data_IF_451500547367
#
_entry.id   IF_451500547367
#
_cell.length_a   1.000
_cell.length_b   1.000
_cell.length_c   1.000
_cell.angle_alpha   90.00
_cell.angle_beta   90.00
_cell.angle_gamma   90.00
#
_symmetry.space_group_name_H-M   'P 1'
#
loop_
_entity.id
_entity.type
_entity.pdbx_description
1 polymer ?
#
# COMPACT_ATOMS: atom_id res chain seq x y z
N UNK A 1 -16.05 33.93 63.35
CA UNK A 1 -16.70 33.55 61.72
C UNK A 1 -18.25 34.58 61.59
N UNK A 2 -18.11 35.02 60.28
CA UNK A 2 -19.34 36.11 60.36
C UNK A 2 -20.41 34.94 59.81
N UNK A 3 -21.63 34.98 60.43
CA UNK A 3 -22.46 33.76 60.36
C UNK A 3 -22.98 33.57 58.77
N UNK A 4 -22.77 34.26 57.56
CA UNK A 4 -22.88 34.65 56.33
C UNK A 4 -22.00 33.29 55.38
N UNK A 5 -20.44 33.62 56.28
CA UNK A 5 -19.36 32.84 55.46
C UNK A 5 -19.51 31.78 55.82
N UNK A 6 -19.90 31.27 57.10
CA UNK A 6 -20.10 30.48 57.36
C UNK A 6 -21.11 29.06 56.47
N UNK A 7 -22.52 29.86 56.00
CA UNK A 7 -23.47 29.28 55.20
C UNK A 7 -23.37 29.55 53.99
N UNK A 8 -21.96 30.25 53.29
CA UNK A 8 -21.39 30.33 52.14
C UNK A 8 -20.28 29.05 52.03
N UNK A 9 -19.84 29.25 53.13
CA UNK A 9 -19.05 28.03 53.41
C UNK A 9 -19.80 26.06 52.84
N UNK A 10 -20.08 25.57 53.64
CA UNK A 10 -21.54 25.08 53.59
C UNK A 10 -22.02 24.83 52.38
N UNK A 11 -22.75 25.93 51.20
CA UNK A 11 -22.91 25.72 50.32
C UNK A 11 -22.20 25.54 48.92
N UNK A 12 -21.11 25.92 49.10
CA UNK A 12 -20.02 25.59 48.39
C UNK A 12 -19.35 24.00 48.07
N UNK A 13 -19.19 23.50 49.95
CA UNK A 13 -19.17 21.94 50.29
C UNK A 13 -19.94 21.39 49.32
N UNK A 14 -21.56 21.40 49.69
CA UNK A 14 -22.74 21.04 48.88
C UNK A 14 -22.64 20.84 47.71
N UNK A 15 -22.53 21.77 46.87
CA UNK A 15 -22.00 22.09 45.25
C UNK A 15 -20.90 20.87 44.93
N UNK A 16 -19.93 21.52 45.51
CA UNK A 16 -18.59 19.63 45.52
C UNK A 16 -18.99 18.20 45.22
N UNK A 17 -19.98 18.11 46.53
CA UNK A 17 -20.25 16.66 46.53
C UNK A 17 -21.15 16.25 45.89
N UNK A 18 -22.16 17.39 45.05
CA UNK A 18 -23.26 16.89 44.42
C UNK A 18 -22.43 16.71 42.86
N UNK A 19 -21.11 17.70 42.36
CA UNK A 19 -20.55 17.95 41.31
C UNK A 19 -20.00 16.39 40.76
N UNK A 20 -19.20 15.78 41.98
CA UNK A 20 -18.04 14.83 42.58
C UNK A 20 -18.69 13.69 42.36
N UNK A 21 -20.78 13.53 42.83
CA UNK A 21 -21.25 12.75 42.71
C UNK A 21 -21.78 12.44 41.44
N UNK A 22 -22.18 13.50 40.81
CA UNK A 22 -22.61 13.26 39.03
C UNK A 22 -21.33 12.97 38.56
N UNK A 23 -20.14 13.17 38.27
CA UNK A 23 -19.19 12.99 37.64
C UNK A 23 -18.98 11.71 37.93
N UNK A 24 -19.41 10.94 39.12
CA UNK A 24 -18.98 9.77 39.39
C UNK A 24 -20.16 8.26 38.77
N UNK A 25 -21.15 9.11 38.87
CA UNK A 25 -22.40 8.49 38.11
C UNK A 25 -22.37 8.34 36.40
N UNK A 26 -21.98 9.81 35.78
CA UNK A 26 -21.99 9.65 34.93
C UNK A 26 -20.75 8.95 33.81
N UNK A 27 -19.65 8.45 35.20
CA UNK A 27 -18.35 8.05 34.76
C UNK A 27 -18.46 6.56 34.88
N UNK A 28 -19.63 6.21 35.71
CA UNK A 28 -19.95 4.44 35.93
C UNK A 28 -20.90 4.04 34.69
N UNK A 29 -22.07 5.35 34.59
CA UNK A 29 -23.34 4.83 33.34
C UNK A 29 -22.31 5.16 31.86
N UNK A 30 -21.27 5.93 31.92
CA UNK A 30 -20.43 5.42 30.17
C UNK A 30 -19.53 4.35 30.69
N UNK A 31 -19.22 3.92 31.88
CA UNK A 31 -18.66 2.43 31.99
C UNK A 31 -19.64 1.30 31.29
N UNK A 32 -20.94 1.53 32.05
CA UNK A 32 -21.72 0.48 31.66
C UNK A 32 -22.14 0.08 30.27
N UNK A 33 -22.53 1.37 29.42
CA UNK A 33 -22.86 1.72 28.44
C UNK A 33 -21.63 1.14 27.55
N UNK A 34 -20.61 1.41 27.63
CA UNK A 34 -19.30 0.84 27.19
C UNK A 34 -19.26 -0.68 26.99
N UNK A 35 -19.67 -1.44 28.56
CA UNK A 35 -19.25 -2.81 28.39
C UNK A 35 -20.95 -3.41 27.71
N UNK A 36 -22.02 -2.68 27.67
CA UNK A 36 -23.12 -3.11 27.11
C UNK A 36 -23.18 -3.04 25.54
N UNK A 37 -21.92 -2.24 25.39
CA UNK A 37 -22.02 -2.46 23.66
C UNK A 37 -21.51 -3.74 23.05
N UNK A 38 -22.38 -3.56 21.82
CA UNK A 38 -22.41 -5.10 21.32
C UNK A 38 -20.99 -5.03 20.29
N UNK A 39 -19.88 -6.15 20.46
CA UNK A 39 -19.28 -5.99 20.02
C UNK A 39 -18.70 -6.47 18.59
N UNK A 40 -18.33 -5.26 18.14
CA UNK A 40 -18.39 -5.23 16.55
C UNK A 40 -17.01 -5.51 16.01
N UNK A 41 -15.86 -5.97 16.58
CA UNK A 41 -14.44 -6.22 15.83
C UNK A 41 -14.43 -7.06 16.79
N UNK A 42 -13.43 -8.39 16.07
CA UNK A 42 -13.27 -9.69 16.74
C UNK A 42 -11.91 -8.86 18.05
N UNK A 43 -11.02 -7.80 17.69
CA UNK A 43 -10.39 -7.32 18.82
C UNK A 43 -9.87 -5.73 18.40
N UNK A 44 -9.54 -4.96 18.95
CA UNK A 44 -9.05 -3.71 18.83
C UNK A 44 -7.42 -3.62 18.92
N UNK A 45 -6.56 -2.82 17.65
CA UNK A 45 -4.98 -2.46 18.18
C UNK A 45 -5.24 -1.02 18.32
N UNK A 46 -3.82 -0.74 18.90
CA UNK A 46 -2.95 0.27 18.69
C UNK A 46 -2.17 -0.25 17.74
N UNK A 47 -2.46 0.81 16.47
CA UNK A 47 -1.90 0.39 15.07
C UNK A 47 -0.24 1.20 15.76
N UNK A 48 -0.19 2.33 16.51
CA UNK A 48 1.26 2.51 16.83
C UNK A 48 1.81 1.81 17.11
N UNK A 49 1.52 0.93 18.30
CA UNK A 49 2.29 -0.01 18.95
C UNK A 49 2.52 -1.20 18.52
N UNK A 50 1.93 -1.86 16.95
CA UNK A 50 1.78 -3.14 16.79
C UNK A 50 3.66 -2.80 15.50
N UNK A 51 4.37 -3.73 16.50
CA UNK A 51 5.76 -4.19 16.07
C UNK A 51 6.00 -5.31 15.23
N UNK A 52 4.95 -6.80 15.12
CA UNK A 52 4.99 -7.62 13.93
C UNK A 52 3.45 -8.44 13.74
N UNK A 53 3.67 -9.01 12.91
CA UNK A 53 2.94 -9.78 12.35
C UNK A 53 3.53 -11.04 11.14
N UNK A 54 2.25 -11.90 11.61
CA UNK A 54 2.52 -13.52 10.66
C UNK A 54 1.57 -13.63 9.74
N UNK A 55 1.77 -13.99 8.67
CA UNK A 55 0.85 -14.55 7.81
C UNK A 55 1.14 -15.65 7.20
N UNK A 56 -0.09 -16.77 7.50
CA UNK A 56 0.70 -18.02 6.97
C UNK A 56 -1.10 -18.56 6.45
N UNK A 57 -0.82 -18.37 5.25
CA UNK A 57 -1.83 -18.97 3.69
C UNK A 57 -0.97 -19.36 3.03
N UNK A 58 -1.83 -20.07 2.46
CA UNK A 58 -0.69 -21.32 1.27
C UNK A 58 0.11 -22.02 1.62
N UNK A 59 1.41 -21.59 2.01
CA UNK A 59 2.66 -22.64 1.87
C UNK A 59 3.20 -22.52 3.24
N UNK A 60 4.14 -20.65 2.98
CA UNK A 60 5.24 -20.38 3.82
C UNK A 60 4.76 -19.65 4.54
N UNK A 61 5.30 -19.34 6.25
CA UNK A 61 4.87 -18.33 7.14
C UNK A 61 5.38 -16.90 6.45
N UNK A 62 5.14 -15.98 6.17
CA UNK A 62 5.21 -14.39 6.00
C UNK A 62 5.32 -13.71 7.38
N UNK A 63 6.61 -13.41 7.83
CA UNK A 63 6.73 -12.86 8.95
C UNK A 63 7.16 -11.30 8.69
N UNK A 64 6.70 -10.38 9.39
CA UNK A 64 7.31 -8.83 8.77
C UNK A 64 7.23 -8.39 10.27
N UNK A 65 8.35 -7.85 10.33
CA UNK A 65 8.74 -7.23 11.65
C UNK A 65 9.35 -5.82 11.65
N UNK A 66 9.43 -4.95 12.59
CA UNK A 66 9.25 -3.22 12.40
C UNK A 66 10.34 -3.52 13.43
N UNK A 67 11.76 -3.33 12.65
CA UNK A 67 13.15 -2.77 13.41
C UNK A 67 13.91 -1.38 13.19
N UNK A 68 13.91 -1.01 14.12
CA UNK A 68 14.47 0.68 14.13
C UNK A 68 13.14 1.65 13.30
N UNK A 69 12.03 1.52 13.75
CA UNK A 69 10.77 2.25 12.80
C UNK A 69 10.99 1.89 11.13
N UNK A 70 11.10 0.74 11.33
CA UNK A 70 11.21 0.53 9.34
C UNK A 70 10.30 -1.64 9.28
N UNK A 71 10.05 -1.84 9.11
CA UNK A 71 9.19 -2.36 8.35
C UNK A 71 10.07 -3.57 7.66
N UNK A 72 9.99 -4.89 7.85
CA UNK A 72 11.46 -5.67 7.46
C UNK A 72 10.56 -7.20 7.29
N UNK A 73 10.77 -7.67 6.29
CA UNK A 73 10.40 -9.23 6.24
C UNK A 73 11.64 -10.16 6.73
N UNK A 74 11.04 -10.99 7.49
CA UNK A 74 12.03 -11.71 8.18
C UNK A 74 11.75 -13.32 8.04
N UNK A 75 10.55 -13.58 7.46
CA UNK A 75 10.50 -14.87 7.34
C UNK A 75 9.35 -14.59 5.76
N UNK A 76 10.02 -15.21 4.60
CA UNK A 76 11.09 -16.53 4.05
C UNK A 76 12.36 -15.94 4.08
N UNK A 77 13.23 -16.30 4.43
CA UNK A 77 14.93 -15.75 5.19
C UNK A 77 15.23 -15.59 3.49
N UNK A 78 14.73 -16.02 2.63
CA UNK A 78 15.32 -15.28 1.33
C UNK A 78 14.64 -14.42 0.69
N UNK A 79 13.88 -13.74 1.45
CA UNK A 79 13.24 -12.43 1.40
C UNK A 79 13.51 -11.35 2.05
N UNK A 80 14.39 -11.62 3.17
CA UNK A 80 14.87 -10.55 4.40
C UNK A 80 15.91 -9.68 3.58
N UNK A 81 16.25 -9.76 2.58
CA UNK A 81 16.81 -8.76 1.77
C UNK A 81 16.12 -7.45 0.48
N UNK A 82 14.87 -7.60 1.00
CA UNK A 82 13.60 -7.26 -0.07
C UNK A 82 13.18 -6.01 0.48
N UNK A 83 13.10 -4.91 -0.12
CA UNK A 83 13.26 -3.55 0.55
C UNK A 83 11.30 -3.68 0.84
N UNK A 84 11.06 -3.37 1.31
CA UNK A 84 9.88 -3.77 1.97
C UNK A 84 9.19 -2.05 2.23
N UNK A 85 7.68 -2.39 1.33
CA UNK A 85 6.95 -1.10 0.92
C UNK A 85 6.47 -0.94 2.29
N UNK A 86 6.69 0.35 2.87
CA UNK A 86 6.10 0.75 4.47
C UNK A 86 4.90 0.98 4.25
N UNK A 87 4.49 2.03 3.66
CA UNK A 87 2.67 1.81 3.59
C UNK A 87 1.91 0.49 3.24
N UNK A 88 2.53 -0.52 2.40
CA UNK A 88 1.77 -1.52 2.42
C UNK A 88 1.69 -2.50 3.88
N UNK A 89 2.87 -2.50 4.10
CA UNK A 89 3.11 -2.95 5.59
C UNK A 89 2.12 -2.61 6.86
N UNK A 90 2.03 -1.47 6.90
CA UNK A 90 1.26 -0.41 7.59
C UNK A 90 -0.42 -1.00 7.37
N UNK A 91 -0.27 -0.59 6.15
CA UNK A 91 -1.70 -1.14 5.77
C UNK A 91 -2.18 -2.18 6.51
N UNK A 92 -1.43 -3.47 6.39
CA UNK A 92 -1.81 -4.61 6.62
C UNK A 92 -2.15 -4.24 8.45
N UNK A 93 -1.16 -4.06 9.02
CA UNK A 93 -1.98 -3.63 10.42
C UNK A 93 -3.31 -3.27 10.60
N UNK A 94 -3.54 -2.19 9.98
CA UNK A 94 -4.71 -1.56 9.83
C UNK A 94 -5.80 -2.65 9.41
N UNK A 95 -5.38 -3.89 8.51
CA UNK A 95 -6.17 -4.54 7.71
C UNK A 95 -6.86 -5.30 9.08
N UNK A 96 -5.82 -5.82 10.10
CA UNK A 96 -6.05 -6.58 10.99
C UNK A 96 -7.35 -5.97 12.37
N UNK A 97 -6.99 -4.23 12.02
CA UNK A 97 -7.89 -3.52 13.22
C UNK A 97 -9.52 -3.28 12.33
N UNK A 98 -9.66 -4.13 11.28
CA UNK A 98 -10.68 -3.91 10.42
C UNK A 98 -11.42 -5.17 10.94
N UNK A 99 -11.09 -6.25 10.99
CA UNK A 99 -11.81 -7.52 11.16
C UNK A 99 -13.48 -7.46 12.07
N UNK A 100 -14.15 -7.14 11.12
CA UNK A 100 -15.73 -6.72 11.76
C UNK A 100 -16.25 -8.09 11.94
N UNK A 101 -17.05 -8.29 13.22
CA UNK A 101 -17.40 -9.27 13.22
C UNK A 101 -19.41 -9.09 12.49
N UNK A 102 -19.49 -10.10 11.53
CA UNK A 102 -20.40 -10.27 11.08
C UNK A 102 -21.73 -10.76 12.55
N UNK A 103 -21.31 -12.53 12.56
CA UNK A 103 -22.00 -13.16 13.68
C UNK A 103 -20.99 -13.72 14.55
N UNK A 104 -21.77 -13.75 15.89
CA UNK A 104 -21.04 -14.55 16.64
C UNK A 104 -21.44 -15.93 16.64
N UNK A 105 -21.15 -17.10 16.50
CA UNK A 105 -21.13 -18.04 16.84
C UNK A 105 -21.81 -18.83 17.68
N UNK A 106 -22.75 -19.14 18.54
CA UNK A 106 -22.94 -19.68 19.70
C UNK A 106 -23.91 -21.10 19.24
N UNK A 107 -24.40 -22.00 18.55
CA UNK A 107 -24.52 -22.89 18.08
C UNK A 107 -23.54 -23.51 17.29
N UNK A 108 -22.71 -24.73 18.16
CA UNK A 108 -21.61 -25.17 17.82
C UNK A 108 -22.27 -27.01 17.11
N UNK A 109 -22.73 -26.65 16.61
CA UNK A 109 -23.36 -28.34 16.64
C UNK A 109 -22.84 -28.94 14.86
N UNK A 110 -22.44 -27.90 14.00
CA UNK A 110 -21.77 -27.92 12.84
C UNK A 110 -20.16 -27.61 12.70
N UNK A 111 -19.42 -27.21 13.40
CA UNK A 111 -18.22 -26.59 14.39
C UNK A 111 -16.72 -27.08 13.10
N UNK A 112 -17.13 -28.77 12.95
CA UNK A 112 -16.60 -29.22 12.63
C UNK A 112 -16.32 -29.27 11.03
N UNK A 113 -17.49 -28.42 10.42
CA UNK A 113 -18.06 -28.03 9.26
C UNK A 113 -17.10 -26.93 8.83
N UNK A 114 -16.59 -26.04 9.78
CA UNK A 114 -15.60 -24.55 9.78
C UNK A 114 -14.33 -24.93 9.08
N UNK A 115 -14.45 -25.94 9.38
CA UNK A 115 -12.82 -26.25 8.70
C UNK A 115 -11.20 -25.29 9.72
N UNK A 116 -12.34 -25.10 11.24
CA UNK A 116 -11.18 -24.65 12.31
C UNK A 116 -10.10 -25.74 13.01
N UNK A 117 -10.85 -26.93 12.99
CA UNK A 117 -9.70 -27.92 13.61
C UNK A 117 -8.52 -28.03 12.94
N UNK A 118 -8.31 -27.53 11.28
CA UNK A 118 -7.10 -27.63 10.69
C UNK A 118 -7.18 -26.33 9.78
N UNK A 119 -7.01 -25.71 10.14
CA UNK A 119 -7.18 -24.40 9.54
C UNK A 119 -5.74 -23.96 9.05
N UNK A 120 -7.07 -23.34 7.23
CA UNK A 120 -5.50 -23.46 6.38
C UNK A 120 -5.19 -22.14 6.61
N UNK A 121 -5.53 -21.09 7.06
CA UNK A 121 -5.00 -19.39 7.04
C UNK A 121 -5.19 -19.22 8.29
N UNK A 122 -3.51 -18.39 9.28
CA UNK A 122 -3.33 -18.23 10.58
C UNK A 122 -3.10 -17.23 10.50
N UNK A 123 -3.77 -16.12 11.04
CA UNK A 123 -2.83 -14.46 11.04
C UNK A 123 -2.57 -14.41 12.56
N UNK A 124 -1.60 -13.95 12.79
CA UNK A 124 -1.14 -13.34 13.85
C UNK A 124 -0.56 -11.98 13.58
N UNK A 125 -0.66 -10.98 15.29
CA UNK A 125 -0.25 -9.80 14.94
C UNK A 125 -0.03 -9.42 16.55
N UNK A 126 1.38 -8.45 16.83
CA UNK A 126 1.75 -8.19 17.89
C UNK A 126 1.87 -6.92 18.25
N UNK A 127 1.03 -6.81 19.30
CA UNK A 127 1.12 -5.23 19.69
C UNK A 127 1.86 -4.67 21.12
N UNK A 128 3.32 -4.69 20.90
CA UNK A 128 4.41 -5.06 22.08
C UNK A 128 4.29 -6.15 22.24
N UNK A 129 4.28 -6.97 23.32
CA UNK A 129 4.32 -8.05 23.92
C UNK A 129 2.77 -9.00 23.66
N UNK A 130 1.83 -8.22 23.39
CA UNK A 130 0.59 -9.04 23.66
C UNK A 130 0.44 -10.16 22.27
N UNK A 131 0.01 -10.74 22.03
CA UNK A 131 -0.52 -11.59 20.93
C UNK A 131 -1.73 -11.23 20.17
N UNK A 132 -2.47 -11.52 19.43
CA UNK A 132 -3.75 -11.51 19.05
C UNK A 132 -3.27 -12.58 17.80
N UNK A 133 -3.71 -13.81 17.70
CA UNK A 133 -4.06 -14.93 16.81
C UNK A 133 -5.26 -15.67 16.55
N UNK A 134 -5.54 -15.06 14.84
CA UNK A 134 -6.90 -15.77 14.55
C UNK A 134 -6.65 -16.75 13.53
N UNK A 135 -7.68 -17.87 13.66
CA UNK A 135 -7.88 -18.83 12.72
C UNK A 135 -8.76 -18.70 11.64
N UNK A 136 -8.27 -19.30 10.33
CA UNK A 136 -9.57 -18.69 9.53
C UNK A 136 -9.86 -20.56 8.89
N UNK A 137 -10.96 -20.78 8.59
CA UNK A 137 -11.36 -21.83 8.39
C UNK A 137 -12.25 -21.73 6.86
N UNK A 138 -13.38 -22.46 6.48
CA UNK A 138 -13.92 -22.50 5.42
C UNK A 138 -14.29 -21.25 4.75
N UNK A 139 -15.04 -21.28 4.21
CA UNK A 139 -16.08 -20.15 3.12
C UNK A 139 -17.61 -20.80 3.94
N UNK A 140 -18.35 -19.95 3.87
CA UNK A 140 -19.64 -19.98 4.60
C UNK A 140 -20.46 -20.35 3.13
N UNK A 141 -21.77 -20.71 3.20
CA UNK A 141 -22.14 -21.87 1.66
C UNK A 141 -22.54 -20.57 0.80
N UNK A 142 -22.58 -19.89 1.24
CA UNK A 142 -22.78 -18.33 0.10
C UNK A 142 -21.60 -17.44 -0.22
N UNK A 143 -20.31 -18.25 0.04
CA UNK A 143 -19.20 -17.55 -0.12
C UNK A 143 -18.29 -16.50 0.12
N UNK A 144 -20.07 -15.61 0.84
CA UNK A 144 -19.47 -13.95 0.92
C UNK A 144 -18.72 -13.74 2.74
N UNK A 145 -18.36 -15.16 3.45
CA UNK A 145 -17.75 -14.93 4.49
C UNK A 145 -17.00 -16.49 5.04
N UNK A 146 -15.72 -15.86 6.21
CA UNK A 146 -15.13 -16.82 6.29
C UNK A 146 -15.28 -17.40 7.73
N UNK A 147 -15.26 -18.42 8.45
CA UNK A 147 -15.41 -18.85 9.78
C UNK A 147 -14.30 -18.75 10.11
N UNK A 148 -14.21 -18.24 11.79
CA UNK A 148 -12.75 -17.14 12.01
C UNK A 148 -12.87 -17.69 13.85
N UNK A 149 -11.97 -18.20 14.16
CA UNK A 149 -11.54 -18.95 15.51
C UNK A 149 -10.49 -17.12 15.93
N UNK A 150 -11.27 -17.22 17.15
CA UNK A 150 -10.47 -16.46 17.71
C UNK A 150 -10.63 -16.49 19.36
N UNK A 151 -9.56 -16.93 20.41
CA UNK A 151 -9.28 -17.84 21.43
C UNK A 151 -10.41 -18.83 21.35
N UNK A 152 -11.28 -18.93 22.10
CA UNK A 152 -12.53 -19.63 22.47
C UNK A 152 -13.89 -19.36 21.74
N UNK A 153 -13.86 -18.30 20.74
CA UNK A 153 -14.97 -17.92 20.44
C UNK A 153 -15.07 -18.27 18.75
N UNK A 154 -16.00 -18.05 18.12
CA UNK A 154 -16.15 -18.30 16.52
C UNK A 154 -17.49 -17.23 16.33
N UNK A 155 -16.52 -16.59 15.13
CA UNK A 155 -17.43 -15.50 14.23
C UNK A 155 -17.63 -16.07 12.95
N UNK A 156 -18.53 -15.28 12.29
CA UNK A 156 -18.03 -15.31 11.37
C UNK A 156 -17.90 -13.90 10.08
N UNK A 157 -16.94 -14.13 9.44
CA UNK A 157 -16.40 -12.38 9.25
C UNK A 157 -16.24 -12.65 7.53
N UNK A 158 -16.68 -11.05 6.90
CA UNK A 158 -17.04 -11.04 5.69
C UNK A 158 -15.74 -10.93 4.79
N UNK A 159 -15.68 -11.68 3.53
CA UNK A 159 -14.60 -12.50 2.96
C UNK A 159 -13.51 -11.45 2.98
N UNK A 160 -14.26 -9.91 2.51
CA UNK A 160 -13.37 -9.03 1.82
C UNK A 160 -12.18 -8.56 3.05
N UNK A 161 -12.37 -8.61 4.62
CA UNK A 161 -11.54 -8.37 5.52
C UNK A 161 -10.60 -9.53 5.38
N UNK A 162 -10.81 -10.73 5.03
CA UNK A 162 -9.73 -11.53 5.57
C UNK A 162 -8.84 -11.92 4.24
N UNK A 163 -9.62 -11.45 3.27
CA UNK A 163 -8.73 -11.37 2.11
C UNK A 163 -7.78 -10.08 1.60
N UNK A 164 -7.98 -9.11 2.44
CA UNK A 164 -7.03 -8.21 2.83
C UNK A 164 -6.15 -8.77 3.43
N UNK A 165 -6.11 -9.29 4.42
CA UNK A 165 -5.18 -10.09 4.83
C UNK A 165 -3.88 -10.99 4.70
N UNK A 166 -4.69 -11.32 3.09
CA UNK A 166 -3.55 -12.29 2.56
C UNK A 166 -2.72 -11.30 1.52
N UNK A 167 -1.48 -10.99 2.16
CA UNK A 167 -0.27 -10.34 1.05
C UNK A 167 0.68 -11.31 1.15
N UNK A 168 1.18 -11.61 -0.32
CA UNK A 168 2.10 -12.41 -0.53
C UNK A 168 3.58 -11.16 -0.57
N UNK A 169 4.41 -11.74 -0.69
CA UNK A 169 5.99 -11.23 -0.33
C UNK A 169 6.13 -9.90 -1.14
N UNK A 170 5.71 -10.22 -2.89
CA UNK A 170 5.36 -8.95 -4.38
C UNK A 170 4.60 -7.81 -3.54
N UNK A 171 3.25 -8.08 -2.70
CA UNK A 171 2.36 -7.41 -2.26
C UNK A 171 3.43 -6.42 -1.15
N UNK A 172 4.06 -7.03 -0.49
CA UNK A 172 4.93 -6.21 0.60
C UNK A 172 6.39 -5.44 0.36
N UNK A 173 6.78 -5.59 -0.78
CA UNK A 173 7.96 -5.07 -1.38
C UNK A 173 7.30 -4.25 -1.93
N UNK A 174 8.47 -3.18 -1.90
CA UNK A 174 8.62 -1.70 -2.77
C UNK A 174 9.18 -2.02 -4.20
N UNK A 175 8.00 -1.29 -4.88
CA UNK A 175 7.62 -1.55 -6.43
C UNK A 175 8.83 -0.36 -7.07
N UNK A 176 9.45 0.52 -6.36
CA UNK A 176 10.34 1.44 -7.07
C UNK A 176 12.01 0.73 -7.22
N UNK A 177 11.92 0.81 -8.87
CA UNK A 177 13.00 0.30 -9.19
C UNK A 177 14.73 0.81 -9.51
N UNK A 178 14.30 1.88 -8.41
CA UNK A 178 16.00 3.02 -8.78
C UNK A 178 16.12 2.41 -6.88
N UNK A 179 17.74 2.44 -7.18
CA UNK A 179 18.03 2.67 -5.44
C UNK A 179 17.69 3.66 -4.48
N UNK A 180 17.30 5.22 -5.32
CA UNK A 180 16.76 6.22 -4.60
C UNK A 180 15.19 6.64 -5.30
N UNK A 181 14.47 6.83 -4.24
CA UNK A 181 13.08 7.80 -4.33
C UNK A 181 13.38 8.58 -5.60
N UNK A 182 12.34 8.54 -6.70
CA UNK A 182 12.51 9.67 -7.76
C UNK A 182 11.35 10.15 -7.46
N UNK A 183 11.54 11.53 -7.79
CA UNK A 183 10.55 12.23 -7.30
C UNK A 183 10.06 13.27 -8.37
N UNK A 184 8.34 13.60 -9.07
CA UNK A 184 8.41 14.48 -10.46
C UNK A 184 9.31 15.58 -10.11
N UNK A 185 8.79 15.98 -9.23
CA UNK A 185 9.87 17.58 -8.53
C UNK A 185 11.34 17.28 -8.95
N UNK A 186 12.18 16.48 -8.63
CA UNK A 186 13.31 15.98 -8.82
C UNK A 186 13.90 15.70 -10.13
N UNK A 187 13.16 15.65 -10.92
CA UNK A 187 13.39 15.19 -12.31
C UNK A 187 13.33 16.79 -13.92
N UNK A 188 14.38 16.88 -13.83
CA UNK A 188 14.21 18.17 -15.29
C UNK A 188 14.13 17.94 -16.34
N UNK A 189 15.04 16.61 -16.89
CA UNK A 189 14.66 16.38 -18.19
C UNK A 189 14.40 14.61 -18.20
N UNK A 190 13.47 14.28 -19.26
CA UNK A 190 13.40 13.12 -19.60
C UNK A 190 14.02 13.11 -21.06
N UNK A 191 15.13 12.38 -21.62
CA UNK A 191 15.37 11.75 -22.35
C UNK A 191 15.14 10.29 -22.95
N UNK A 192 13.98 10.28 -24.61
CA UNK A 192 14.02 8.74 -24.48
C UNK A 192 15.05 8.53 -25.81
N UNK A 193 15.50 7.52 -25.99
CA UNK A 193 16.04 6.98 -27.07
C UNK A 193 15.78 5.76 -27.30
N UNK A 194 14.95 5.52 -29.16
CA UNK A 194 14.05 4.45 -29.23
C UNK A 194 14.64 3.91 -30.83
N UNK A 195 15.02 3.25 -31.55
CA UNK A 195 15.58 2.86 -32.78
C UNK A 195 16.43 4.21 -32.92
N UNK A 196 16.20 4.61 -33.99
CA UNK A 196 17.07 6.07 -34.96
C UNK A 196 16.54 7.34 -34.34
N UNK A 197 15.58 7.09 -33.02
CA UNK A 197 15.36 8.47 -32.93
C UNK A 197 15.63 8.84 -31.01
N UNK A 198 15.70 9.95 -31.07
CA UNK A 198 15.97 10.63 -29.29
C UNK A 198 14.61 11.46 -29.09
N UNK A 199 13.67 11.50 -28.13
CA UNK A 199 12.61 12.57 -27.92
C UNK A 199 13.40 13.31 -26.61
N UNK A 200 13.29 14.71 -26.18
CA UNK A 200 13.60 15.15 -24.83
C UNK A 200 12.79 15.94 -24.78
N UNK A 201 12.17 15.36 -23.31
CA UNK A 201 10.96 16.52 -22.69
C UNK A 201 11.44 16.84 -21.59
N UNK A 202 11.59 18.00 -21.60
CA UNK A 202 11.72 19.03 -20.30
C UNK A 202 11.05 20.27 -19.27
N UNK A 203 11.20 19.90 -18.28
CA UNK A 203 10.36 20.54 -17.44
C UNK A 203 11.03 21.98 -18.02
N UNK A 204 10.45 22.86 -17.97
CA UNK A 204 10.40 24.11 -18.26
C UNK A 204 10.05 25.31 -17.07
N UNK A 205 9.22 24.70 -16.66
CA UNK A 205 8.74 25.42 -15.44
C UNK A 205 7.30 24.32 -14.45
N UNK A 206 6.96 24.51 -13.10
CA UNK A 206 5.93 24.06 -12.64
C UNK A 206 5.09 23.02 -13.70
N UNK A 207 4.53 23.98 -14.28
CA UNK A 207 3.27 23.61 -15.37
C UNK A 207 3.92 23.61 -16.71
N UNK A 208 4.80 23.66 -17.21
CA UNK A 208 5.12 23.74 -18.47
C UNK A 208 6.15 22.62 -18.89
N UNK A 209 5.98 21.93 -19.69
CA UNK A 209 6.86 20.82 -20.30
C UNK A 209 6.98 21.18 -21.58
N UNK A 210 8.30 20.91 -22.63
CA UNK A 210 8.73 21.47 -23.67
C UNK A 210 9.23 19.92 -24.28
N UNK A 211 8.48 19.85 -25.60
CA UNK A 211 9.54 18.51 -26.38
C UNK A 211 10.48 19.41 -27.58
N UNK A 212 11.93 19.02 -27.42
CA UNK A 212 12.79 19.93 -27.91
C UNK A 212 12.81 19.54 -29.25
N UNK A 213 13.07 19.87 -30.71
CA UNK A 213 12.79 20.25 -31.85
C UNK A 213 11.83 19.61 -32.42
N UNK A 214 10.50 20.18 -31.72
CA UNK A 214 9.36 20.00 -32.18
C UNK A 214 9.01 20.76 -33.13
N UNK A 215 8.02 20.92 -34.16
CA UNK A 215 7.79 21.83 -35.07
C UNK A 215 6.24 22.30 -34.29
N UNK A 216 6.25 23.43 -33.84
CA UNK A 216 4.92 23.91 -33.36
C UNK A 216 4.60 23.48 -32.24
N UNK A 217 3.38 23.98 -31.59
CA UNK A 217 3.17 24.43 -29.71
C UNK A 217 3.06 22.96 -29.61
N UNK A 218 3.91 22.43 -28.17
CA UNK A 218 3.91 21.64 -27.55
C UNK A 218 2.39 21.27 -26.39
N UNK A 219 1.60 19.87 -27.11
CA UNK A 219 0.57 19.62 -26.30
C UNK A 219 1.25 19.45 -24.68
N UNK A 220 0.56 20.41 -24.05
CA UNK A 220 1.34 20.09 -22.31
C UNK A 220 0.45 18.76 -21.75
N UNK A 221 -0.19 18.19 -21.96
CA UNK A 221 -1.18 17.44 -21.26
C UNK A 221 -0.23 15.91 -21.72
N UNK A 222 0.03 15.87 -23.01
CA UNK A 222 0.89 14.86 -23.32
C UNK A 222 2.28 14.86 -22.84
N UNK A 223 2.66 16.31 -23.29
CA UNK A 223 4.10 15.99 -22.57
C UNK A 223 4.11 15.61 -20.80
N UNK A 224 3.23 16.15 -19.90
CA UNK A 224 3.24 15.95 -19.11
C UNK A 224 3.09 14.59 -18.38
N UNK A 225 2.15 13.44 -19.21
CA UNK A 225 1.64 13.05 -18.84
C UNK A 225 2.66 11.72 -18.98
N UNK A 226 3.82 11.86 -20.52
CA UNK A 226 4.48 10.78 -20.48
C UNK A 226 6.02 11.10 -19.97
N UNK A 227 6.35 12.35 -19.58
CA UNK A 227 7.29 13.00 -18.43
C UNK A 227 7.28 12.53 -17.33
N UNK A 228 5.80 12.29 -16.38
CA UNK A 228 5.22 11.55 -15.61
C UNK A 228 5.88 10.28 -15.57
N UNK A 229 4.88 9.52 -16.18
CA UNK A 229 5.18 7.99 -16.48
C UNK A 229 6.42 7.10 -16.55
N UNK A 230 7.45 8.48 -17.49
CA UNK A 230 8.79 7.52 -17.33
C UNK A 230 9.27 7.62 -16.53
N UNK A 231 9.33 9.18 -15.87
CA UNK A 231 9.86 9.48 -14.32
C UNK A 231 9.44 8.44 -13.18
N UNK A 232 8.44 8.38 -13.00
CA UNK A 232 7.61 7.71 -12.01
C UNK A 232 7.44 6.24 -12.27
N UNK A 233 8.24 5.22 -12.73
CA UNK A 233 8.21 3.77 -13.40
C UNK A 233 7.98 3.08 -11.70
N UNK A 234 7.44 2.13 -12.33
CA UNK A 234 7.36 1.11 -10.60
C UNK A 234 7.19 -0.53 -11.15
N UNK A 235 7.80 -1.08 -10.54
CA UNK A 235 7.75 -2.64 -11.11
C UNK A 235 6.08 -2.82 -10.75
N UNK A 236 5.92 -3.73 -12.08
CA UNK A 236 4.55 -4.30 -11.78
C UNK A 236 4.28 -5.85 -11.25
N UNK A 237 5.61 -6.28 -11.38
CA UNK A 237 6.01 -7.69 -10.98
C UNK A 237 7.50 -7.99 -10.82
N UNK A 238 7.68 -9.21 -9.86
CA UNK A 238 9.51 -8.77 -9.58
C UNK A 238 9.61 -10.37 -10.51
N UNK A 239 10.93 -10.48 -10.97
CA UNK A 239 11.79 -11.44 -12.06
C UNK A 239 12.95 -12.17 -11.12
N UNK A 240 12.30 -12.91 -10.76
CA UNK A 240 13.40 -14.11 -9.48
C UNK A 240 14.53 -14.68 -10.24
N UNK A 241 14.00 -15.43 -11.40
CA UNK A 241 14.97 -16.24 -11.95
C UNK A 241 14.99 -15.72 -13.36
N UNK A 242 15.77 -14.79 -13.92
CA UNK A 242 15.77 -13.68 -15.02
C UNK A 242 16.55 -15.29 -16.20
N UNK A 243 15.49 -15.75 -17.14
CA UNK A 243 15.59 -16.37 -17.87
C UNK A 243 16.19 -15.66 -19.22
N UNK A 244 17.15 -16.67 -19.42
CA UNK A 244 18.59 -15.80 -20.78
C UNK A 244 17.70 -15.57 -21.93
N UNK A 245 16.45 -15.60 -22.15
CA UNK A 245 15.85 -14.86 -23.20
C UNK A 245 15.64 -13.57 -22.95
N UNK A 246 14.95 -13.47 -21.58
CA UNK A 246 15.04 -11.39 -21.23
C UNK A 246 16.22 -11.19 -20.57
N UNK A 247 17.49 -11.67 -20.59
CA UNK A 247 18.90 -11.43 -20.60
C UNK A 247 19.14 -10.72 -22.06
N UNK A 248 18.70 -11.35 -22.74
CA UNK A 248 19.12 -11.31 -24.11
C UNK A 248 18.50 -9.94 -25.11
N UNK A 249 16.98 -9.78 -24.55
CA UNK A 249 16.57 -8.90 -24.90
C UNK A 249 17.52 -6.96 -24.73
N UNK A 250 18.19 -6.88 -23.87
CA UNK A 250 18.87 -5.45 -23.08
C UNK A 250 19.73 -6.09 -23.82
N UNK A 251 20.96 -6.79 -24.52
CA UNK A 251 21.51 -6.42 -25.84
C UNK A 251 21.45 -5.42 -26.82
N UNK A 252 20.48 -5.79 -27.10
CA UNK A 252 19.59 -4.62 -28.20
C UNK A 252 18.52 -3.93 -27.21
N UNK A 253 17.72 -2.85 -25.88
CA UNK A 253 16.98 -2.45 -25.94
C UNK A 253 16.08 -1.65 -26.81
N UNK A 254 14.71 -1.79 -26.92
CA UNK A 254 13.82 -1.19 -27.76
C UNK A 254 13.95 0.09 -27.50
N UNK A 255 14.15 0.84 -26.05
CA UNK A 255 13.91 2.08 -25.48
C UNK A 255 15.40 2.36 -24.32
N UNK A 256 16.05 3.55 -24.55
CA UNK A 256 17.07 3.42 -23.35
C UNK A 256 16.13 5.41 -22.85
N UNK A 257 16.10 5.16 -21.34
CA UNK A 257 15.42 6.34 -21.00
C UNK A 257 16.64 7.06 -19.92
N UNK A 258 16.90 8.13 -19.75
CA UNK A 258 17.57 8.64 -18.76
C UNK A 258 17.34 10.10 -18.52
N UNK A 259 17.02 9.96 -17.10
CA UNK A 259 16.37 10.77 -16.04
C UNK A 259 17.35 11.78 -15.97
N UNK A 260 17.22 13.03 -16.26
CA UNK A 260 18.32 14.24 -15.63
C UNK A 260 17.48 14.94 -14.47
N UNK A 261 18.17 14.95 -13.18
CA UNK A 261 17.71 15.46 -11.89
C UNK A 261 18.02 16.55 -11.97
N UNK A 262 17.46 17.46 -10.99
CA UNK A 262 17.73 18.89 -10.30
C UNK A 262 19.16 18.98 -9.67
N UNK A 263 19.61 17.72 -9.11
CA UNK A 263 20.90 17.79 -8.64
C UNK A 263 21.89 17.36 -9.73
N UNK A 264 21.54 17.37 -10.75
CA UNK A 264 22.62 17.27 -12.05
C UNK A 264 23.45 15.54 -11.96
N UNK A 265 22.55 14.89 -11.50
CA UNK A 265 22.74 13.48 -11.34
C UNK A 265 22.18 12.76 -12.37
N UNK A 266 22.15 11.15 -13.03
CA UNK A 266 21.28 11.00 -14.30
C UNK A 266 21.52 9.97 -13.82
N UNK A 267 20.14 9.03 -13.78
CA UNK A 267 19.35 7.78 -14.27
C UNK A 267 18.86 7.19 -14.98
N UNK A 268 19.13 6.07 -15.27
CA UNK A 268 19.50 5.02 -16.41
C UNK A 268 18.56 4.16 -16.60
N UNK A 269 17.52 3.71 -17.21
CA UNK A 269 17.22 2.35 -17.67
C UNK A 269 16.76 2.41 -18.83
N UNK A 270 16.90 0.87 -19.16
CA UNK A 270 16.76 0.38 -20.31
C UNK A 270 15.20 -0.36 -20.47
N UNK A 271 14.42 -0.35 -21.75
CA UNK A 271 13.01 -0.98 -21.67
C UNK A 271 13.17 -2.24 -23.06
N UNK A 272 12.42 -3.37 -23.00
CA UNK A 272 12.63 -4.41 -23.66
C UNK A 272 11.33 -4.99 -23.72
N UNK A 273 10.31 -5.20 -24.95
CA UNK A 273 9.65 -5.87 -25.15
C UNK A 273 9.56 -7.42 -25.43
N UNK A 274 8.93 -8.29 -24.99
CA UNK A 274 8.70 -9.67 -24.78
C UNK A 274 7.83 -10.47 -25.98
N UNK A 275 8.01 -11.57 -26.76
CA UNK A 275 6.96 -11.93 -27.18
C UNK A 275 5.55 -12.26 -26.25
N UNK A 276 5.75 -12.54 -24.98
CA UNK A 276 4.63 -12.97 -23.91
C UNK A 276 3.73 -11.40 -24.03
N UNK A 277 4.18 -10.66 -24.85
CA UNK A 277 3.79 -9.01 -24.19
C UNK A 277 3.79 -8.72 -22.99
N UNK A 278 4.75 -9.11 -22.49
CA UNK A 278 5.87 -8.39 -21.28
C UNK A 278 6.26 -7.28 -21.81
N UNK A 279 6.38 -6.13 -21.18
CA UNK A 279 7.34 -5.57 -21.10
C UNK A 279 8.71 -5.66 -19.39
N UNK A 280 9.82 -5.31 -19.84
CA UNK A 280 10.69 -5.68 -18.81
C UNK A 280 12.07 -3.94 -18.80
N UNK A 281 11.84 -3.83 -17.30
CA UNK A 281 13.00 -2.53 -17.66
C UNK A 281 14.30 -3.07 -16.63
N UNK A 282 14.90 -2.28 -17.14
CA UNK A 282 16.33 -2.78 -16.36
C UNK A 282 17.10 -1.44 -16.00
N UNK A 283 17.68 -1.39 -14.97
CA UNK A 283 17.96 0.22 -14.52
C UNK A 283 19.74 -0.68 -14.24
N UNK A 284 20.46 0.43 -14.08
CA UNK A 284 21.78 0.76 -14.04
C UNK A 284 22.31 -0.40 -12.52
N UNK A 285 21.38 -0.99 -11.50
CA UNK A 285 21.42 -2.10 -10.85
C UNK A 285 21.63 -3.00 -11.10
N UNK A 286 20.95 -3.84 -12.28
CA UNK A 286 21.32 -4.38 -13.37
C UNK A 286 20.05 -5.75 -13.22
N UNK A 287 19.15 -5.16 -12.29
CA UNK A 287 17.89 -6.03 -11.35
C UNK A 287 17.14 -6.07 -12.72
N UNK A 288 16.47 -6.80 -13.21
CA UNK A 288 15.40 -6.64 -13.91
C UNK A 288 13.60 -6.69 -13.53
N UNK A 289 12.80 -6.37 -13.87
CA UNK A 289 11.68 -5.78 -13.28
C UNK A 289 10.41 -5.97 -14.79
N UNK A 290 9.14 -6.85 -14.25
CA UNK A 290 8.28 -6.39 -15.30
C UNK A 290 7.63 -5.25 -14.89
N UNK A 291 7.41 -4.73 -15.59
CA UNK A 291 6.16 -3.32 -15.24
C UNK A 291 5.49 -3.00 -16.64
N UNK A 292 4.26 -1.89 -15.99
CA UNK A 292 2.97 -2.16 -16.97
C UNK A 292 3.35 -1.13 -18.44
N UNK A 293 2.61 -1.87 -19.49
CA UNK A 293 2.43 -1.39 -21.23
C UNK A 293 2.64 -0.02 -21.13
N UNK A 294 1.65 0.61 -20.32
CA UNK A 294 2.10 2.38 -20.56
C UNK A 294 3.49 2.95 -19.98
N UNK A 295 4.41 2.25 -20.06
CA UNK A 295 5.61 2.60 -19.76
C UNK A 295 6.72 2.61 -21.34
N UNK A 296 6.15 1.47 -21.60
CA UNK A 296 6.47 1.25 -23.31
C UNK A 296 6.08 1.77 -24.13
N UNK A 297 4.93 2.29 -23.93
CA UNK A 297 3.95 2.97 -24.89
C UNK A 297 4.29 4.19 -24.86
N UNK A 298 4.56 5.08 -23.77
CA UNK A 298 5.46 6.50 -23.87
C UNK A 298 6.43 6.56 -24.16
N UNK A 299 7.54 5.77 -24.04
CA UNK A 299 8.60 5.37 -24.71
C UNK A 299 8.83 5.24 -26.06
N UNK A 300 7.60 4.55 -26.73
CA UNK A 300 7.42 4.50 -27.91
C UNK A 300 7.45 5.79 -29.19
N UNK A 301 6.34 6.66 -27.97
CA UNK A 301 6.08 8.05 -29.22
C UNK A 301 7.27 8.23 -30.11
N UNK A 302 6.30 8.68 -30.78
CA UNK A 302 7.50 10.09 -31.94
C UNK A 302 7.15 11.19 -31.29
N UNK A 303 8.22 12.02 -31.70
CA UNK A 303 7.88 13.72 -31.20
C UNK A 303 6.67 14.13 -31.81
N UNK A 304 5.86 14.16 -32.98
CA UNK A 304 5.16 14.33 -33.80
C UNK A 304 3.71 13.72 -32.52
N UNK A 305 3.64 12.97 -31.73
CA UNK A 305 2.51 12.83 -30.78
C UNK A 305 2.34 14.41 -30.13
N UNK A 306 3.37 14.63 -29.83
CA UNK A 306 3.31 15.74 -28.84
C UNK A 306 2.74 17.02 -29.55
N UNK A 307 2.40 17.11 -30.55
CA UNK A 307 2.09 18.39 -31.42
C UNK A 307 0.61 18.95 -30.82
N UNK A 308 0.65 19.76 -30.69
CA UNK A 308 -0.91 20.41 -30.32
C UNK A 308 -1.82 20.14 -31.62
N UNK A 309 -2.29 19.77 -31.43
CA UNK A 309 -3.48 19.74 -33.12
C UNK A 309 -4.32 21.15 -32.48
N UNK A 310 -4.06 21.85 -33.78
CA UNK A 310 -5.02 23.05 -34.07
C UNK A 310 -6.11 23.44 -34.64
N UNK A 311 -7.08 21.96 -34.35
CA UNK A 311 -8.55 21.80 -34.57
C UNK A 311 -9.43 21.81 -33.96
N UNK A 312 -9.43 23.16 -33.09
CA UNK A 312 -10.05 23.89 -31.86
C UNK A 312 -10.49 25.26 -32.56
N UNK A 313 -10.38 26.00 -33.90
CA UNK A 313 -10.31 27.54 -34.26
C UNK A 313 -11.55 27.61 -35.10
N UNK A 314 -12.50 26.67 -35.21
CA UNK A 314 -13.74 26.39 -36.17
C UNK A 314 -14.96 26.05 -35.19
N UNK A 315 -15.84 26.76 -34.53
CA UNK A 315 -16.86 26.21 -34.32
C UNK A 315 -17.48 27.32 -33.00
N UNK A 316 -17.36 28.68 -33.85
CA UNK A 316 -17.99 29.69 -33.04
C UNK A 316 -17.92 30.85 -34.35
N UNK A 317 -18.81 30.39 -35.26
CA UNK A 317 -20.03 31.77 -36.50
C UNK A 317 -20.50 31.26 -36.20
#
# INVERSE_FOLDING_TARGET
MNKNIAKLLILVIILLIISFAAFYITKKRSAEIAANKPRTQIFTLNETNVNKYELIFESEPIIVEKINDTWKIISPLNASDYKVDQLEAFANVKNFNTLNIDMIITNLSEVDSFGLENPINEFTVWEGNKEYKIFVGNRTADEERYYVKYNDEYFSVESIYIDALKKNIDMLRDKEIFDSPVSLDSVRIVEITAGNYTNIIRKASRTNWIVENLEGETDLEKAYNDFSTLSLIKASAFVYEVPRRIERLFRIPDAVISLYMQDNTKITYQLAYDIDNKIYAKPESGIIYEVDYSIYDAAMRGKEYYRKNDNNVNNNI
#
